data_IF_952404485955
#
_entry.id   IF_952404485955
#
_cell.length_a   1.000
_cell.length_b   1.000
_cell.length_c   1.000
_cell.angle_alpha   90.00
_cell.angle_beta   90.00
_cell.angle_gamma   90.00
#
_symmetry.space_group_name_H-M   'P 1'
#
loop_
_entity.id
_entity.type
_entity.pdbx_description
1 polymer ?
#
# COMPACT_ATOMS: atom_id res chain seq x y z
N UNK A 1 5.42 1.42 24.88
CA UNK A 1 6.65 1.17 25.12
C UNK A 1 7.33 3.55 24.73
N UNK A 2 7.01 3.61 23.83
CA UNK A 2 7.52 4.87 23.45
C UNK A 2 6.24 5.87 23.62
N UNK A 3 5.17 5.60 24.14
CA UNK A 3 3.91 6.68 24.05
C UNK A 3 3.00 7.26 23.02
N UNK A 4 3.03 5.95 21.63
CA UNK A 4 2.70 6.16 20.74
C UNK A 4 1.32 6.51 20.84
N UNK A 5 0.39 6.91 20.37
CA UNK A 5 -1.11 6.99 20.34
C UNK A 5 -1.99 6.22 19.34
N UNK A 6 -2.88 4.80 19.03
CA UNK A 6 -3.14 4.04 18.53
C UNK A 6 -4.96 4.12 18.40
N UNK A 7 -5.39 4.64 17.49
CA UNK A 7 -6.77 4.47 16.86
C UNK A 7 -6.63 3.95 15.97
N UNK A 8 -8.06 3.03 15.93
CA UNK A 8 -7.82 1.56 14.73
C UNK A 8 -9.41 1.91 14.90
N UNK A 9 -9.86 1.88 13.30
CA UNK A 9 -11.38 1.84 12.58
C UNK A 9 -11.36 0.92 11.90
N UNK A 10 -12.91 0.09 12.42
CA UNK A 10 -13.02 -1.66 12.04
C UNK A 10 -14.13 -1.56 10.99
N UNK A 11 -14.26 -2.93 10.61
CA UNK A 11 -15.52 -3.10 10.00
C UNK A 11 -16.33 -2.32 9.50
N UNK A 12 -17.83 -1.88 9.38
CA UNK A 12 -18.61 -1.05 8.51
C UNK A 12 -18.08 0.30 9.06
N UNK A 13 -17.65 0.58 10.55
CA UNK A 13 -16.80 2.33 10.55
C UNK A 13 -15.64 2.95 9.57
N UNK A 14 -15.18 1.89 8.58
CA UNK A 14 -14.85 1.97 7.82
C UNK A 14 -15.50 2.77 6.66
N UNK A 15 -16.67 2.50 5.99
CA UNK A 15 -17.46 2.96 5.76
C UNK A 15 -18.26 4.41 6.29
N UNK A 16 -18.10 4.72 7.36
CA UNK A 16 -18.38 6.25 7.98
C UNK A 16 -17.29 6.82 8.01
N UNK A 17 -16.31 6.19 7.78
CA UNK A 17 -15.10 7.04 8.08
C UNK A 17 -14.25 7.50 6.60
N UNK A 18 -15.31 6.93 5.28
CA UNK A 18 -15.03 7.25 3.93
C UNK A 18 -13.56 6.38 3.51
N UNK A 19 -13.54 5.00 4.06
CA UNK A 19 -12.21 3.91 3.63
C UNK A 19 -12.77 2.91 3.12
N UNK A 20 -13.55 3.07 1.62
CA UNK A 20 -14.76 2.15 1.40
C UNK A 20 -13.99 0.92 0.74
N UNK A 21 -12.39 1.01 0.05
CA UNK A 21 -11.65 -0.08 -0.69
C UNK A 21 -11.07 -0.59 0.26
N UNK A 22 -10.57 -0.31 1.49
CA UNK A 22 -10.29 -1.21 2.60
C UNK A 22 -11.37 -2.06 3.01
N UNK A 23 -12.10 -1.11 3.31
CA UNK A 23 -13.50 -2.44 3.60
C UNK A 23 -13.80 -3.41 2.31
N UNK A 24 -13.85 -3.07 1.71
CA UNK A 24 -14.50 -3.91 -0.07
C UNK A 24 -13.06 -4.97 0.50
N UNK A 25 -11.95 -4.80 0.54
CA UNK A 25 -11.04 -5.51 -0.08
C UNK A 25 -11.20 -7.19 0.80
N UNK A 26 -11.43 -6.43 2.53
CA UNK A 26 -11.35 -7.01 3.57
C UNK A 26 -12.54 -7.51 4.53
N UNK A 27 -13.82 -7.51 3.76
CA UNK A 27 -14.70 -7.69 3.73
C UNK A 27 -15.76 -9.71 3.97
N UNK A 28 -14.94 -10.09 3.09
CA UNK A 28 -14.78 -11.37 2.94
C UNK A 28 -13.95 -12.15 4.03
N UNK A 29 -13.44 -11.77 4.74
CA UNK A 29 -12.49 -11.72 5.39
C UNK A 29 -12.64 -12.33 6.61
N UNK A 30 -12.40 -13.32 7.29
CA UNK A 30 -12.99 -13.86 8.87
C UNK A 30 -13.29 -12.92 10.17
N UNK A 31 -12.19 -12.00 9.63
CA UNK A 31 -11.96 -10.82 10.89
C UNK A 31 -12.06 -9.83 10.18
N UNK A 32 -12.89 -8.59 10.60
CA UNK A 32 -13.07 -7.56 9.93
C UNK A 32 -11.96 -6.61 9.33
N UNK A 33 -11.92 -6.17 8.30
CA UNK A 33 -10.73 -5.15 8.25
C UNK A 33 -10.51 -3.88 9.07
N UNK A 34 -9.38 -3.74 9.26
CA UNK A 34 -9.37 -2.55 10.10
C UNK A 34 -8.24 -1.51 9.45
N UNK A 35 -8.58 -0.32 9.80
CA UNK A 35 -7.19 0.82 9.19
C UNK A 35 -6.58 0.92 10.81
N UNK A 36 -5.52 1.08 11.07
CA UNK A 36 -4.58 1.21 12.25
C UNK A 36 -3.93 2.93 11.88
N UNK A 37 -4.01 3.94 12.97
CA UNK A 37 -3.91 5.00 12.77
C UNK A 37 -2.85 5.54 14.16
N UNK A 38 -1.33 5.33 13.45
CA UNK A 38 -0.62 5.80 15.11
C UNK A 38 -0.03 6.63 14.92
N UNK A 39 0.27 7.63 16.30
CA UNK A 39 0.69 8.98 16.15
C UNK A 39 1.82 8.79 17.45
N UNK A 40 3.21 9.61 16.79
CA UNK A 40 4.26 10.28 18.17
C UNK A 40 4.85 10.97 17.49
N UNK A 41 5.07 12.05 18.67
CA UNK A 41 5.95 13.17 18.49
C UNK A 41 5.10 14.77 18.22
N UNK A 42 5.57 15.44 19.12
CA UNK A 42 4.66 16.79 18.32
C UNK A 42 5.37 18.45 17.79
N UNK A 43 6.80 17.77 17.83
CA UNK A 43 7.80 18.61 16.74
C UNK A 43 8.29 17.89 15.43
N UNK A 44 8.84 19.26 14.71
CA UNK A 44 9.23 18.57 13.86
C UNK A 44 8.37 18.58 12.63
N UNK A 45 9.05 18.06 11.24
CA UNK A 45 8.25 17.84 10.24
C UNK A 45 7.29 16.48 10.30
N UNK A 46 5.95 16.59 9.64
CA UNK A 46 5.33 15.76 9.88
C UNK A 46 5.70 14.42 8.63
N UNK A 47 6.24 13.12 9.34
CA UNK A 47 6.48 12.37 8.49
C UNK A 47 5.40 11.05 8.20
N UNK A 48 4.73 10.51 7.67
CA UNK A 48 3.86 9.90 7.19
C UNK A 48 4.17 8.35 6.66
N UNK A 49 3.74 7.11 7.34
CA UNK A 49 4.32 5.96 6.91
C UNK A 49 3.06 5.16 6.38
N UNK A 50 3.09 4.83 5.33
CA UNK A 50 1.47 3.93 5.00
C UNK A 50 2.02 2.44 4.61
N UNK A 51 1.83 1.51 5.18
CA UNK A 51 2.56 0.41 4.89
C UNK A 51 1.02 -0.84 5.05
N UNK A 52 1.48 -1.60 3.65
CA UNK A 52 0.56 -2.48 3.14
C UNK A 52 0.29 -3.98 4.43
N UNK A 53 -0.75 -4.24 4.65
CA UNK A 53 -1.01 -4.93 6.29
C UNK A 53 -2.11 -5.91 5.59
N UNK A 54 -2.18 -6.71 3.96
CA UNK A 54 -3.02 -7.50 3.85
C UNK A 54 -2.04 -9.35 4.80
N UNK A 55 -2.90 -9.40 5.16
CA UNK A 55 -2.57 -10.73 6.45
C UNK A 55 -2.51 -11.39 6.27
N UNK A 56 -3.36 -12.03 5.23
CA UNK A 56 -3.14 -13.50 3.79
C UNK A 56 -4.13 -12.87 2.64
N UNK A 57 -3.47 -13.11 1.13
CA UNK A 57 -3.89 -12.64 0.08
C UNK A 57 -4.33 -14.28 -0.89
N UNK A 58 -5.38 -14.64 -0.80
CA UNK A 58 -5.61 -15.53 -1.38
C UNK A 58 -5.95 -15.11 -3.18
N UNK A 59 -5.82 -13.84 -3.50
CA UNK A 59 -6.22 -13.18 -4.45
C UNK A 59 -7.74 -12.85 -4.63
N UNK A 60 -8.87 -13.35 -4.07
CA UNK A 60 -9.99 -13.38 -3.86
C UNK A 60 -10.48 -13.96 -4.62
N UNK A 61 -11.81 -13.60 -5.72
CA UNK A 61 -12.47 -14.29 -6.86
C UNK A 61 -11.35 -14.79 -7.86
N UNK A 62 -10.43 -13.88 -8.22
CA UNK A 62 -9.13 -13.91 -8.87
C UNK A 62 -8.46 -14.84 -7.94
N UNK A 63 -8.39 -16.33 -7.60
CA UNK A 63 -7.93 -17.07 -6.80
C UNK A 63 -6.43 -17.57 -7.59
N UNK A 64 -5.31 -16.95 -6.92
CA UNK A 64 -3.92 -17.32 -6.49
C UNK A 64 -3.73 -18.93 -6.66
N UNK A 65 -3.05 -19.68 -7.93
CA UNK A 65 -2.51 -20.78 -8.00
C UNK A 65 -1.68 -21.14 -6.62
N UNK A 66 -2.04 -22.65 -6.10
CA UNK A 66 -1.58 -22.99 -4.99
C UNK A 66 -0.21 -22.77 -4.44
N UNK A 67 0.76 -22.85 -5.48
CA UNK A 67 2.37 -22.64 -5.78
C UNK A 67 2.58 -20.86 -5.16
N UNK A 68 1.80 -20.21 -5.26
CA UNK A 68 1.82 -18.63 -5.36
C UNK A 68 1.14 -18.17 -4.07
N UNK A 69 0.07 -18.37 -3.54
CA UNK A 69 -1.06 -18.85 -2.69
C UNK A 69 0.15 -18.70 -0.99
N UNK A 70 0.36 -20.18 -1.18
CA UNK A 70 1.13 -20.74 0.34
C UNK A 70 2.30 -19.84 0.81
N UNK A 71 2.76 -19.01 0.00
CA UNK A 71 3.67 -17.55 0.72
C UNK A 71 2.82 -16.23 0.91
N UNK A 72 1.57 -16.46 1.03
CA UNK A 72 1.24 -14.97 1.28
C UNK A 72 1.03 -14.10 2.55
N UNK A 73 1.20 -15.23 3.44
CA UNK A 73 1.41 -14.83 5.11
C UNK A 73 2.01 -13.49 5.13
N UNK A 74 3.20 -13.41 3.91
CA UNK A 74 4.18 -12.53 3.96
C UNK A 74 3.61 -11.08 3.17
N UNK A 75 1.83 -10.84 2.76
CA UNK A 75 1.82 -9.92 1.95
C UNK A 75 1.27 -8.70 2.34
N UNK A 76 1.86 -9.14 4.13
CA UNK A 76 1.52 -7.48 5.17
C UNK A 76 3.21 -7.33 5.43
N UNK A 77 3.99 -7.59 4.52
CA UNK A 77 5.27 -7.42 4.72
C UNK A 77 5.52 -5.86 4.07
N UNK A 78 4.68 -4.96 3.88
CA UNK A 78 4.52 -3.49 3.90
C UNK A 78 4.34 -3.02 5.22
N UNK A 79 3.43 -3.60 6.16
CA UNK A 79 3.30 -3.12 7.57
C UNK A 79 4.23 -3.50 8.33
N UNK A 80 4.63 -4.51 8.14
CA UNK A 80 6.07 -4.94 8.84
C UNK A 80 7.18 -4.51 8.69
N UNK A 81 7.31 -3.30 7.58
CA UNK A 81 8.79 -2.95 7.87
C UNK A 81 8.20 -0.96 8.07
N UNK A 82 7.04 -0.80 8.14
CA UNK A 82 6.53 0.47 8.21
C UNK A 82 6.70 0.36 9.67
N UNK A 83 6.43 -0.66 10.52
CA UNK A 83 6.60 -0.62 12.03
C UNK A 83 7.40 -1.08 12.50
N UNK A 84 8.39 -1.75 11.72
CA UNK A 84 9.94 -1.52 12.15
C UNK A 84 11.07 -0.20 11.92
N UNK A 85 10.50 0.36 10.52
CA UNK A 85 11.46 2.18 10.81
C UNK A 85 10.27 3.00 11.67
N UNK A 86 9.18 2.96 12.12
CA UNK A 86 8.23 3.66 13.32
C UNK A 86 9.15 3.28 14.50
N UNK A 87 9.37 2.35 14.85
CA UNK A 87 9.64 1.53 16.24
C UNK A 87 11.29 2.29 15.89
N UNK A 88 12.43 2.04 15.25
CA UNK A 88 13.94 2.90 14.75
C UNK A 88 13.54 4.54 15.39
N UNK A 89 12.71 5.04 14.49
CA UNK A 89 12.58 6.36 14.59
C UNK A 89 12.11 6.97 16.07
N UNK A 90 11.24 6.18 16.53
CA UNK A 90 11.11 6.43 18.12
C UNK A 90 11.96 6.32 19.36
N UNK A 91 12.74 5.18 18.77
CA UNK A 91 14.07 4.40 19.41
C UNK A 91 15.00 5.90 19.52
N UNK A 92 15.14 6.06 18.39
CA UNK A 92 16.09 7.38 17.89
C UNK A 92 15.69 8.39 18.24
N UNK A 93 14.36 8.78 19.30
CA UNK A 93 13.91 9.85 19.22
C UNK A 93 14.19 11.11 18.11
N UNK A 94 14.10 10.79 16.93
CA UNK A 94 14.06 11.48 16.40
C UNK A 94 12.81 12.90 16.37
N UNK A 95 13.38 14.00 15.50
CA UNK A 95 12.41 15.45 16.27
C UNK A 95 11.74 15.29 15.05
N UNK A 96 10.70 14.19 14.76
CA UNK A 96 9.70 14.73 14.13
C UNK A 96 8.09 14.31 14.41
N UNK A 97 6.94 14.76 13.34
CA UNK A 97 6.02 14.04 14.28
C UNK A 97 5.64 13.09 13.26
N UNK A 98 5.46 11.93 13.85
CA UNK A 98 5.63 10.40 12.73
C UNK A 98 3.52 10.02 12.66
N UNK A 99 3.35 9.94 11.59
CA UNK A 99 1.77 9.30 11.70
C UNK A 99 1.98 7.89 10.95
N UNK A 100 1.59 6.65 11.43
CA UNK A 100 1.66 5.35 10.82
C UNK A 100 0.28 5.25 10.76
N UNK A 101 -0.10 4.62 8.95
CA UNK A 101 -1.31 4.06 8.48
C UNK A 101 -1.04 2.76 8.11
N UNK A 102 -1.84 1.89 8.58
CA UNK A 102 -1.69 0.12 8.23
C UNK A 102 -3.49 -0.12 8.27
N UNK A 103 -3.83 -0.30 6.92
CA UNK A 103 -4.89 -0.75 6.52
C UNK A 103 -4.57 -2.14 6.44
N UNK A 104 -5.02 -2.88 7.47
CA UNK A 104 -5.13 -4.44 8.20
C UNK A 104 -6.30 -5.41 7.34
N UNK A 105 -5.71 -5.87 6.62
CA UNK A 105 -7.46 -6.75 6.05
C UNK A 105 -6.46 -8.55 5.69
N UNK A 106 -7.89 -9.14 5.53
CA UNK A 106 -7.62 -10.80 4.87
C UNK A 106 -8.18 -10.17 3.43
N UNK A 107 -7.54 -10.70 2.49
CA UNK A 107 -8.31 -10.53 0.69
C UNK A 107 -8.38 -12.43 0.60
N UNK A 108 -9.92 -12.36 1.07
CA UNK A 108 -10.67 -13.71 0.89
C UNK A 108 -11.79 -13.92 0.19
N UNK A 109 -11.93 -15.69 -0.12
CA UNK A 109 -13.05 -15.78 -0.54
C UNK A 109 -14.68 -15.86 0.18
N UNK A 110 -15.40 -15.57 -0.28
CA UNK A 110 -16.74 -15.84 0.53
C UNK A 110 -18.11 -15.50 -0.55
N UNK A 111 -18.98 -15.86 0.19
CA UNK A 111 -20.44 -14.34 -0.55
C UNK A 111 -20.34 -13.28 -0.61
N UNK A 112 -19.64 -12.65 0.16
CA UNK A 112 -19.41 -11.32 0.81
C UNK A 112 -18.38 -10.68 -0.27
N UNK A 113 -17.40 -11.37 -1.19
CA UNK A 113 -16.26 -10.76 -1.88
C UNK A 113 -16.50 -10.28 -2.70
N UNK A 114 -15.59 -8.54 -3.42
CA UNK A 114 -15.56 -8.16 -4.09
C UNK A 114 -15.22 -8.94 -5.07
N UNK A 115 -15.71 -8.24 -7.16
CA UNK A 115 -15.92 -9.32 -8.10
C UNK A 115 -14.78 -8.29 -9.57
N UNK A 116 -14.39 -9.21 -9.84
CA UNK A 116 -14.50 -8.75 -10.96
C UNK A 116 -15.19 -7.84 -11.91
N UNK A 117 -15.03 -6.67 -12.24
CA UNK A 117 -15.70 -6.23 -13.13
C UNK A 117 -16.93 -5.20 -12.10
N UNK A 118 -16.92 -5.21 -11.06
CA UNK A 118 -17.05 -4.14 -9.89
C UNK A 118 -16.84 -3.24 -10.20
N UNK A 119 -17.09 -1.68 -9.94
CA UNK A 119 -17.17 -0.38 -9.82
C UNK A 119 -16.97 0.11 -8.21
N UNK A 120 -15.46 0.40 -7.56
CA UNK A 120 -15.45 0.74 -6.08
C UNK A 120 -15.34 2.40 -6.35
N UNK A 121 -15.80 2.97 -5.63
CA UNK A 121 -15.46 4.62 -5.17
C UNK A 121 -14.14 4.56 -3.94
N UNK A 122 -12.61 5.21 -4.53
CA UNK A 122 -12.23 5.42 -3.35
C UNK A 122 -12.83 6.37 -2.69
N UNK A 123 -11.70 6.40 -1.59
CA UNK A 123 -11.70 7.83 -0.34
C UNK A 123 -11.46 9.25 -1.19
N UNK A 124 -10.37 9.19 -1.96
CA UNK A 124 -10.38 10.43 -3.53
C UNK A 124 -11.65 10.75 -3.95
N UNK A 125 -12.83 9.90 -3.97
CA UNK A 125 -14.12 10.33 -4.47
C UNK A 125 -13.88 9.73 -6.52
N UNK A 126 -12.70 9.58 -6.25
CA UNK A 126 -12.77 8.33 -7.72
C UNK A 126 -12.82 7.14 -8.01
N UNK A 127 -13.29 6.66 -9.16
CA UNK A 127 -14.12 5.29 -9.14
C UNK A 127 -13.19 4.32 -9.65
N UNK A 128 -12.69 3.25 -9.06
CA UNK A 128 -12.25 1.87 -9.45
C UNK A 128 -12.64 0.89 -10.34
N UNK A 129 -12.81 0.74 -11.57
CA UNK A 129 -13.06 -0.74 -11.96
C UNK A 129 -11.75 -2.25 -11.62
N UNK A 130 -12.74 -3.12 -11.04
CA UNK A 130 -11.82 -3.96 -10.64
C UNK A 130 -11.67 -5.08 -11.75
N UNK A 131 -10.93 -5.24 -12.54
CA UNK A 131 -10.23 -6.47 -13.65
C UNK A 131 -9.52 -7.21 -12.84
N UNK A 132 -9.03 -7.10 -11.53
CA UNK A 132 -8.44 -8.50 -11.09
C UNK A 132 -8.19 -8.11 -9.53
N UNK A 133 -9.54 -9.21 -8.50
CA UNK A 133 -9.61 -9.02 -7.30
C UNK A 133 -7.77 -9.32 -6.65
N UNK A 134 -6.90 -9.79 -7.30
CA UNK A 134 -5.46 -10.24 -6.57
C UNK A 134 -4.56 -8.99 -6.74
N UNK A 135 -5.39 -7.75 -7.29
CA UNK A 135 -4.62 -6.82 -6.77
C UNK A 135 -5.20 -5.47 -6.41
N UNK A 136 -5.35 -6.23 -5.27
CA UNK A 136 -6.42 -5.71 -3.97
C UNK A 136 -5.42 -4.66 -2.84
N UNK A 137 -3.75 -5.02 -2.88
CA UNK A 137 -3.33 -4.15 -2.27
C UNK A 137 -2.93 -2.32 -3.02
N UNK A 138 -2.97 -2.40 -4.17
CA UNK A 138 -3.06 -0.88 -4.10
C UNK A 138 -4.51 0.13 -4.12
N UNK A 139 -5.60 -0.81 -3.48
CA UNK A 139 -6.95 -0.57 -3.40
C UNK A 139 -6.88 -0.09 -2.00
N UNK A 140 -6.36 -0.99 -1.20
CA UNK A 140 -6.36 -0.67 0.21
C UNK A 140 -4.88 0.44 0.66
N UNK A 141 -3.90 0.62 -0.26
CA UNK A 141 -3.10 1.57 0.01
C UNK A 141 -3.95 3.06 -0.47
N UNK A 142 -4.24 3.01 -1.82
CA UNK A 142 -5.49 4.58 -2.27
C UNK A 142 -5.87 5.21 -0.79
N UNK A 143 -6.94 4.34 -0.43
CA UNK A 143 -7.58 4.75 0.97
C UNK A 143 -6.84 5.30 1.68
N UNK A 144 -5.87 4.64 2.47
CA UNK A 144 -4.80 5.01 3.23
C UNK A 144 -4.15 6.14 2.83
N UNK A 145 -3.85 6.29 1.91
CA UNK A 145 -2.43 7.15 0.71
C UNK A 145 -3.10 8.68 1.18
N UNK A 146 -4.88 8.58 0.80
CA UNK A 146 -5.63 9.59 0.61
C UNK A 146 -5.62 10.45 2.00
N UNK A 147 -6.03 9.17 3.07
CA UNK A 147 -5.86 9.83 3.88
C UNK A 147 -4.57 10.62 4.60
N UNK A 148 -3.84 9.83 4.27
CA UNK A 148 -2.16 10.21 4.74
C UNK A 148 -2.08 11.80 4.25
N UNK A 149 -2.23 12.10 2.80
CA UNK A 149 -1.96 13.32 2.13
C UNK A 149 -2.90 14.67 2.74
N UNK A 150 -4.21 14.49 3.15
CA UNK A 150 -5.39 15.30 3.73
C UNK A 150 -4.35 15.77 4.82
N UNK A 151 -3.27 15.52 5.19
CA UNK A 151 -2.31 16.42 6.50
C UNK A 151 -0.90 17.06 5.96
N UNK A 152 -0.90 16.86 4.62
CA UNK A 152 -0.38 17.34 4.22
C UNK A 152 1.22 16.99 4.46
N UNK A 153 1.93 16.00 4.75
CA UNK A 153 2.93 15.63 5.04
C UNK A 153 4.24 15.99 4.92
N UNK A 154 5.37 16.37 5.17
CA UNK A 154 6.52 16.80 4.75
C UNK A 154 6.84 15.66 3.88
N UNK A 155 6.68 14.15 4.30
CA UNK A 155 7.01 13.35 3.64
C UNK A 155 6.02 11.98 3.67
N UNK A 156 5.74 11.76 2.48
CA UNK A 156 4.63 10.59 3.08
C UNK A 156 5.98 9.33 1.94
N UNK A 157 5.96 8.02 3.02
CA UNK A 157 6.44 6.72 2.40
C UNK A 157 5.72 5.77 2.57
N UNK A 158 5.29 5.02 1.43
CA UNK A 158 4.24 3.82 1.28
C UNK A 158 5.50 2.41 0.70
N UNK A 159 5.19 1.54 1.81
CA UNK A 159 5.56 0.01 1.89
C UNK A 159 4.94 -0.53 1.26
N UNK A 160 5.19 -1.28 0.42
CA UNK A 160 4.32 -3.25 -0.08
C UNK A 160 4.55 -4.28 -0.35
N UNK A 161 4.43 -4.81 -0.04
CA UNK A 161 4.48 -6.22 -1.06
C UNK A 161 3.75 -6.25 -2.63
N UNK A 162 4.14 -5.05 -3.04
CA UNK A 162 2.90 -4.82 -4.66
C UNK A 162 2.79 -5.87 -5.57
N UNK A 163 3.46 -5.95 -6.36
CA UNK A 163 3.85 -6.58 -7.31
C UNK A 163 5.01 -7.12 -7.37
N UNK A 164 5.06 -8.55 -7.80
CA UNK A 164 6.40 -9.62 -8.69
C UNK A 164 7.14 -8.89 -9.39
N UNK A 165 6.63 -7.73 -10.00
CA UNK A 165 7.37 -7.77 -11.76
C UNK A 165 8.92 -7.23 -11.46
N UNK A 166 8.50 -6.24 -10.39
CA UNK A 166 9.76 -5.29 -9.96
C UNK A 166 11.01 -6.64 -9.60
N UNK A 167 10.74 -7.41 -8.84
CA UNK A 167 11.72 -8.66 -8.38
C UNK A 167 12.27 -9.36 -9.76
N UNK A 168 11.17 -9.67 -10.66
CA UNK A 168 11.68 -10.10 -11.83
C UNK A 168 13.05 -9.43 -12.37
N UNK A 169 12.88 -8.03 -12.72
CA UNK A 169 13.79 -7.14 -13.00
C UNK A 169 15.11 -7.06 -12.07
N UNK A 170 14.64 -6.57 -11.25
CA UNK A 170 15.81 -6.21 -9.88
C UNK A 170 16.28 -7.57 -9.24
N UNK A 171 15.60 -8.96 -8.96
CA UNK A 171 16.00 -9.89 -8.36
C UNK A 171 15.38 -9.49 -6.81
N UNK A 172 15.76 -10.55 -5.87
CA UNK A 172 15.07 -9.99 -4.22
C UNK A 172 15.40 -9.38 -3.45
N UNK A 173 16.38 -9.35 -3.93
CA UNK A 173 17.77 -8.51 -2.96
C UNK A 173 17.82 -7.19 -3.18
N UNK A 174 17.16 -6.48 -4.21
CA UNK A 174 17.70 -4.85 -4.53
C UNK A 174 16.20 -4.20 -4.31
N UNK A 175 15.75 -3.87 -3.52
CA UNK A 175 14.23 -3.34 -3.04
C UNK A 175 14.13 -2.18 -4.48
N UNK A 176 13.29 -1.87 -4.76
CA UNK A 176 12.75 -0.69 -6.14
C UNK A 176 12.11 0.35 -5.32
N UNK A 177 12.21 1.56 -5.64
CA UNK A 177 11.42 2.91 -5.18
C UNK A 177 10.97 3.68 -5.83
N UNK A 178 9.99 4.35 -5.76
CA UNK A 178 9.46 5.32 -6.79
C UNK A 178 9.53 6.61 -6.29
N UNK A 179 9.90 7.68 -7.03
CA UNK A 179 9.54 9.26 -6.32
C UNK A 179 10.59 9.69 -7.38
N UNK A 180 9.46 10.94 -7.74
CA UNK A 180 9.66 12.42 -8.41
C UNK A 180 10.69 13.02 -7.92
N UNK A 181 11.09 13.20 -6.87
CA UNK A 181 12.04 13.80 -5.95
C UNK A 181 13.86 13.19 -6.44
N UNK A 182 14.13 14.01 -7.07
CA UNK A 182 15.58 13.14 -7.71
C UNK A 182 16.58 13.40 -6.38
N UNK A 183 16.31 14.66 -5.45
CA UNK A 183 17.29 14.84 -4.47
C UNK A 183 16.65 13.67 -3.43
N UNK A 184 15.81 13.37 -2.63
CA UNK A 184 15.14 12.26 -2.24
C UNK A 184 15.79 11.04 -2.56
N UNK A 185 15.65 10.75 -3.94
CA UNK A 185 16.19 9.39 -4.68
C UNK A 185 17.46 9.65 -4.38
N UNK A 186 18.62 10.74 -4.57
CA UNK A 186 19.91 10.52 -4.43
C UNK A 186 19.93 10.39 -2.79
N UNK A 187 19.53 10.62 -1.79
CA UNK A 187 19.91 10.52 -0.56
C UNK A 187 19.61 9.17 -0.14
N UNK A 188 18.58 8.60 -0.70
CA UNK A 188 18.06 7.01 -0.25
C UNK A 188 19.12 6.40 -0.98
N UNK A 189 19.58 6.37 -1.98
CA UNK A 189 20.76 5.58 -2.81
C UNK A 189 21.44 5.41 -1.65
N UNK A 190 22.22 6.64 -1.70
CA UNK A 190 23.33 6.85 -0.91
C UNK A 190 23.04 6.19 0.97
N UNK A 191 22.41 6.42 1.23
CA UNK A 191 21.97 5.97 2.29
C UNK A 191 22.28 4.33 2.68
N UNK A 192 21.12 4.14 1.69
CA UNK A 192 21.37 2.68 1.37
C UNK A 192 22.38 2.04 1.53
N UNK A 193 23.25 2.49 0.46
CA UNK A 193 24.75 1.94 -0.03
C UNK A 193 25.67 2.00 1.33
N UNK A 194 25.03 2.76 2.17
CA UNK A 194 26.06 2.99 3.58
C UNK A 194 25.62 2.02 4.57
N UNK A 195 24.41 1.80 4.69
CA UNK A 195 24.00 0.49 5.59
C UNK A 195 23.88 -0.73 5.08
N UNK A 196 24.13 -0.97 3.97
CA UNK A 196 24.36 -1.71 3.03
C UNK A 196 22.91 -2.55 2.79
N UNK A 197 22.18 -2.22 2.76
CA UNK A 197 20.83 -1.92 2.59
C UNK A 197 20.24 -1.35 1.50
N UNK A 198 20.68 -2.01 -0.16
CA UNK A 198 20.50 -0.84 -1.55
C UNK A 198 19.04 -0.97 -1.79
N UNK A 199 19.00 -0.02 -2.21
CA UNK A 199 17.90 1.03 -3.16
C UNK A 199 17.97 0.49 -4.39
N UNK A 200 16.53 0.49 -5.34
CA UNK A 200 16.79 1.09 -6.48
C UNK A 200 15.89 1.62 -7.33
N UNK A 201 16.26 3.43 -7.79
CA UNK A 201 15.22 4.13 -8.44
C UNK A 201 14.61 3.12 -9.19
N UNK A 202 13.21 3.20 -9.47
CA UNK A 202 12.54 3.02 -10.50
C UNK A 202 11.70 4.27 -10.97
N UNK A 203 11.05 4.25 -12.63
CA UNK A 203 11.08 5.65 -13.09
C UNK A 203 9.48 5.47 -12.90
N UNK A 204 8.55 6.88 -12.88
CA UNK A 204 7.72 7.03 -12.98
C UNK A 204 7.45 6.95 -14.34
N UNK A 205 6.88 6.68 -15.23
CA UNK A 205 6.39 6.82 -16.77
C UNK A 205 5.55 7.22 -17.50
N UNK A 206 4.81 8.33 -17.29
CA UNK A 206 3.33 9.32 -17.59
C UNK A 206 2.70 8.26 -18.46
N UNK A 207 3.60 8.28 -20.04
CA UNK A 207 2.59 7.32 -20.81
C UNK A 207 2.22 6.47 -20.49
N UNK A 208 2.64 5.39 -18.94
CA UNK A 208 1.81 4.50 -18.96
C UNK A 208 0.70 4.80 -18.43
N UNK A 209 0.40 6.03 -17.88
CA UNK A 209 -0.93 6.09 -17.38
C UNK A 209 -2.01 5.81 -18.34
N UNK A 210 -2.51 5.61 -19.52
CA UNK A 210 -2.93 5.21 -20.50
C UNK A 210 -3.16 3.83 -20.36
N UNK A 211 -2.63 3.14 -19.44
CA UNK A 211 -2.42 1.21 -19.22
C UNK A 211 -3.72 1.49 -18.32
N UNK A 212 -3.54 2.29 -17.23
CA UNK A 212 -4.52 2.42 -15.94
C UNK A 212 -5.81 2.98 -16.15
N UNK A 213 -6.07 3.53 -17.71
CA UNK A 213 -7.35 3.82 -17.73
C UNK A 213 -8.53 3.11 -17.95
N UNK A 214 -9.45 2.80 -17.61
CA UNK A 214 -10.33 1.84 -17.79
C UNK A 214 -11.28 2.02 -18.85
N UNK A 215 -12.02 1.04 -19.01
CA UNK A 215 -13.21 1.67 -20.06
C UNK A 215 -14.74 2.08 -19.21
N UNK A 216 -15.03 2.34 -17.88
CA UNK A 216 -16.07 2.69 -17.13
C UNK A 216 -16.06 3.34 -16.20
N UNK A 217 -14.63 3.26 -15.29
CA UNK A 217 -14.75 4.20 -14.01
C UNK A 217 -13.54 5.15 -14.01
N UNK A 218 -12.51 5.60 -13.65
CA UNK A 218 -11.53 6.43 -13.61
C UNK A 218 -10.47 5.98 -13.59
N UNK A 219 -10.23 4.94 -13.02
CA UNK A 219 -9.11 3.74 -12.84
C UNK A 219 -9.36 2.53 -13.08
N UNK A 220 -8.22 1.45 -13.86
CA UNK A 220 -8.24 0.60 -13.90
C UNK A 220 -6.73 -0.28 -12.53
N UNK A 221 -7.71 -1.18 -11.91
CA UNK A 221 -6.65 -2.08 -11.11
C UNK A 221 -5.84 -2.66 -11.38
N UNK A 222 -5.92 -3.21 -12.85
CA UNK A 222 -5.05 -4.38 -13.21
C UNK A 222 -5.17 -4.36 -14.76
N UNK A 223 -4.32 -3.31 -15.03
CA UNK A 223 -4.57 -3.11 -16.66
C UNK A 223 -3.72 -4.50 -17.49
N UNK A 224 -4.52 -4.41 -18.30
CA UNK A 224 -4.39 -5.90 -19.56
C UNK A 224 -2.96 -5.71 -20.26
N UNK A 225 -2.24 -6.88 -20.07
CA UNK A 225 -0.59 -6.73 -21.12
C UNK A 225 0.40 -7.39 -20.42
N UNK A 226 0.08 -7.36 -19.50
CA UNK A 226 1.68 -8.38 -18.44
C UNK A 226 2.62 -7.57 -18.36
N UNK A 227 2.68 -6.09 -19.24
CA UNK A 227 4.05 -5.26 -19.37
C UNK A 227 3.97 -4.44 -18.27
N UNK A 228 4.99 -4.15 -17.61
CA UNK A 228 4.97 -2.83 -16.82
C UNK A 228 4.74 -2.61 -15.53
N UNK A 229 3.89 -4.16 -15.49
CA UNK A 229 3.47 -4.17 -13.88
C UNK A 229 3.60 -3.43 -12.73
N UNK A 230 4.79 -3.02 -12.19
CA UNK A 230 5.68 -2.14 -10.87
C UNK A 230 5.08 -0.84 -11.10
N UNK A 231 5.38 -0.36 -12.62
CA UNK A 231 5.24 1.06 -12.83
C UNK A 231 4.21 1.41 -12.93
N UNK A 232 3.11 0.75 -13.26
CA UNK A 232 1.54 0.61 -13.49
C UNK A 232 0.88 0.86 -12.10
N UNK A 233 1.28 0.38 -11.08
CA UNK A 233 1.29 -0.33 -9.86
C UNK A 233 1.64 1.08 -8.76
N UNK A 234 2.33 1.58 -9.50
CA UNK A 234 2.97 2.63 -8.71
C UNK A 234 2.22 4.11 -8.97
N UNK A 235 1.77 4.25 -10.44
CA UNK A 235 1.05 5.48 -10.98
C UNK A 235 -0.28 5.05 -10.76
N UNK A 236 -1.19 3.84 -10.31
CA UNK A 236 -2.23 3.77 -9.79
C UNK A 236 -2.28 4.65 -8.42
#
# INVERSE_FOLDING_TARGET
EFGAEIAVVSGEALLGASLPLIHAVGRAGPQEPRLLDMRWGDNGPLLTLVGKGVCFDTGGLNLKPGSSMGLMKKDMGGAANVLGLAMMIMAASLPVRLRVLIPAVENSVSSNSFRPQDVLTARSGLTVEINNTDAEGRLVLADALTLGDEEMPDLMISMATLTGAARVALGPDLAPFYTDDDTLAHRLMISGGKMADPLWRMPFWDPYETMIEPGIADLDNAPSGGFAGSITAALF
#
